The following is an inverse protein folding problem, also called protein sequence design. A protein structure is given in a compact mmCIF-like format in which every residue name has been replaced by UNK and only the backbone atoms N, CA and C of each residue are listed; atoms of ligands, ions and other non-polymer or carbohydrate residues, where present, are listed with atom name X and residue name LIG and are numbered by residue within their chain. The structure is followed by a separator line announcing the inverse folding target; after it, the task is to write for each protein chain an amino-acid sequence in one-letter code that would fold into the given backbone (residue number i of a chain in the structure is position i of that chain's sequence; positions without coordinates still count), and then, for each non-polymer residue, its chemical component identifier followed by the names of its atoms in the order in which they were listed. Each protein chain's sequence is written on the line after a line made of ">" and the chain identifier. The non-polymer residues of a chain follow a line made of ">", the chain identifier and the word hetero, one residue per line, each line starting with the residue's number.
data_IF_260163223557
#
_entry.id   IF_260163223557
#
_cell.length_a   1.000
_cell.length_b   1.000
_cell.length_c   1.000
_cell.angle_alpha   90.00
_cell.angle_beta   90.00
_cell.angle_gamma   90.00
#
_symmetry.space_group_name_H-M   'P 1'
#
loop_
_entity.id
_entity.type
_entity.pdbx_description
1 polymer ?
#
# COMPACT_ATOMS: atom_id res chain seq x y z
N UNK A 1 9.68 10.02 5.19
CA UNK A 1 10.54 9.18 5.78
C UNK A 1 9.83 7.56 4.79
N UNK A 2 10.52 6.72 4.10
CA UNK A 2 10.62 5.84 3.89
C UNK A 2 10.48 4.44 5.05
N UNK A 3 9.08 3.38 4.30
CA UNK A 3 9.40 2.07 5.43
C UNK A 3 10.92 1.65 5.04
N UNK A 4 11.49 1.26 6.27
CA UNK A 4 12.55 0.84 6.30
C UNK A 4 12.72 -0.61 7.31
N UNK A 5 12.94 -1.66 6.83
CA UNK A 5 12.51 -2.99 7.23
C UNK A 5 14.02 -4.12 6.77
N UNK A 6 13.94 -5.05 7.41
CA UNK A 6 14.56 -6.52 7.03
C UNK A 6 14.19 -7.11 5.69
N UNK A 7 12.81 -6.85 5.66
CA UNK A 7 11.84 -7.46 4.35
C UNK A 7 11.50 -6.65 3.45
N UNK A 8 12.19 -4.88 3.61
CA UNK A 8 11.79 -4.22 2.72
C UNK A 8 13.07 -4.51 1.01
N UNK A 9 12.98 -5.36 -0.06
CA UNK A 9 13.83 -5.07 -0.43
C UNK A 9 14.34 -4.28 -1.42
N UNK A 10 12.83 -3.96 -1.85
CA UNK A 10 13.70 -1.82 -3.10
C UNK A 10 12.46 -1.08 -2.74
N UNK A 11 12.87 0.05 -2.56
CA UNK A 11 12.03 1.08 -2.85
C UNK A 11 11.96 2.32 -3.35
N UNK A 12 10.93 3.42 -3.81
CA UNK A 12 11.64 4.54 -4.19
C UNK A 12 10.22 4.99 -4.31
N UNK A 13 10.44 6.91 -4.35
CA UNK A 13 9.50 7.58 -4.42
C UNK A 13 8.84 8.47 -5.85
N UNK A 14 7.80 8.05 -5.52
CA UNK A 14 7.02 8.85 -7.18
C UNK A 14 6.74 10.38 -6.98
N UNK A 15 7.48 10.59 -7.87
CA UNK A 15 7.16 12.24 -8.28
C UNK A 15 6.12 13.11 -8.45
N UNK A 16 5.88 13.93 -8.14
CA UNK A 16 4.49 15.00 -8.33
C UNK A 16 3.65 14.42 -9.42
N UNK A 17 4.36 13.87 -10.63
CA UNK A 17 3.76 13.78 -12.09
C UNK A 17 4.37 12.48 -11.96
N UNK A 18 3.82 11.36 -11.58
CA UNK A 18 4.55 9.74 -11.49
C UNK A 18 5.30 9.61 -12.80
N UNK A 19 6.32 9.03 -13.34
CA UNK A 19 7.03 8.63 -14.41
C UNK A 19 7.51 7.32 -14.33
N UNK A 20 8.13 6.37 -15.52
CA UNK A 20 8.65 5.41 -16.13
C UNK A 20 9.48 5.91 -14.74
N UNK A 21 10.54 6.53 -14.85
CA UNK A 21 11.76 7.00 -14.18
C UNK A 21 12.04 6.78 -12.95
N UNK A 22 10.29 6.72 -11.84
CA UNK A 22 10.29 6.61 -10.54
C UNK A 22 10.51 5.17 -10.35
N UNK A 23 10.02 4.61 -11.25
CA UNK A 23 10.42 2.94 -11.06
C UNK A 23 11.89 2.55 -11.74
N UNK A 24 12.49 2.99 -12.38
CA UNK A 24 13.84 2.54 -12.55
C UNK A 24 14.74 1.57 -12.15
N UNK A 25 14.71 1.63 -11.07
CA UNK A 25 15.08 1.18 -9.60
C UNK A 25 14.07 -0.31 -8.92
N UNK A 26 12.69 -0.33 -9.64
CA UNK A 26 12.28 -1.81 -9.04
C UNK A 26 12.53 -2.83 -10.12
N UNK A 27 12.85 -3.62 -9.35
CA UNK A 27 13.03 -4.97 -10.15
C UNK A 27 11.67 -6.06 -10.23
N UNK A 28 11.04 -6.31 -11.41
CA UNK A 28 9.88 -7.30 -11.43
C UNK A 28 10.49 -9.14 -12.29
N UNK A 29 10.48 -9.62 -11.33
CA UNK A 29 10.73 -10.81 -11.67
C UNK A 29 9.74 -12.02 -11.77
N UNK A 30 9.98 -13.21 -11.68
CA UNK A 30 8.97 -14.10 -12.01
C UNK A 30 8.29 -14.58 -10.63
N UNK A 31 8.90 -13.79 -9.70
CA UNK A 31 8.06 -14.74 -7.98
C UNK A 31 7.23 -13.26 -8.07
N UNK A 32 7.94 -11.98 -8.67
CA UNK A 32 6.89 -11.14 -8.18
C UNK A 32 5.33 -10.78 -9.57
N UNK A 33 5.80 -11.68 -10.35
CA UNK A 33 4.69 -11.68 -11.39
C UNK A 33 5.21 -12.21 -12.38
N UNK A 34 4.65 -13.56 -12.67
CA UNK A 34 4.52 -14.19 -13.72
C UNK A 34 3.43 -14.28 -14.46
N UNK A 35 4.01 -13.72 -15.73
CA UNK A 35 2.73 -13.04 -16.52
C UNK A 35 2.46 -14.23 -17.56
N UNK A 36 3.12 -15.53 -17.41
CA UNK A 36 2.39 -16.85 -18.23
C UNK A 36 0.98 -17.38 -17.72
N UNK A 37 0.81 -17.19 -16.13
CA UNK A 37 0.09 -17.54 -15.46
C UNK A 37 -1.13 -16.21 -15.06
N UNK A 38 -1.14 -15.18 -15.88
CA UNK A 38 -2.13 -14.03 -15.70
C UNK A 38 -3.47 -14.47 -16.82
N UNK A 39 -4.53 -14.33 -15.97
CA UNK A 39 -5.75 -14.21 -16.80
C UNK A 39 -6.73 -14.14 -15.71
N UNK A 40 -8.11 -13.59 -16.26
CA UNK A 40 -9.01 -13.20 -15.72
C UNK A 40 -9.37 -14.26 -14.49
N UNK A 41 -9.52 -13.71 -13.57
CA UNK A 41 -9.89 -14.68 -12.50
C UNK A 41 -8.98 -15.38 -11.64
N UNK A 42 -8.09 -15.53 -12.47
CA UNK A 42 -6.88 -16.45 -12.23
C UNK A 42 -5.43 -15.71 -12.82
N UNK A 43 -4.84 -14.75 -11.58
CA UNK A 43 -3.63 -14.01 -12.30
C UNK A 43 -2.69 -13.77 -10.93
N UNK A 44 -1.48 -13.53 -11.03
CA UNK A 44 -0.74 -13.96 -9.39
C UNK A 44 -0.93 -12.38 -8.98
N UNK A 45 -0.97 -11.60 -9.53
CA UNK A 45 -0.96 -9.60 -9.38
C UNK A 45 -2.59 -9.44 -9.17
N UNK A 46 -2.90 -8.80 -8.67
CA UNK A 46 -3.92 -7.56 -8.27
C UNK A 46 -4.41 -6.58 -9.65
N UNK A 47 -5.18 -7.17 -10.80
CA UNK A 47 -4.92 -6.68 -11.65
C UNK A 47 -6.77 -6.23 -11.90
N UNK A 48 -7.17 -5.22 -12.65
CA UNK A 48 -8.76 -5.31 -13.25
C UNK A 48 -8.60 -6.16 -14.31
N UNK A 49 -9.60 -6.61 -14.78
CA UNK A 49 -10.17 -7.61 -15.74
C UNK A 49 -9.99 -6.75 -17.03
N UNK A 50 -10.25 -5.68 -17.18
CA UNK A 50 -9.57 -4.69 -18.45
C UNK A 50 -8.08 -4.46 -18.71
N UNK A 51 -7.04 -4.26 -17.69
CA UNK A 51 -5.50 -4.89 -17.64
C UNK A 51 -5.21 -6.19 -18.15
N UNK A 52 -5.65 -7.03 -17.30
CA UNK A 52 -5.28 -8.66 -17.95
C UNK A 52 -5.16 -8.73 -19.11
N UNK A 53 -7.12 -8.36 -19.48
CA UNK A 53 -7.05 -8.54 -21.22
C UNK A 53 -6.33 -7.77 -22.02
N UNK A 54 -5.87 -6.51 -21.50
CA UNK A 54 -4.52 -6.10 -22.34
C UNK A 54 -3.61 -6.67 -22.16
N UNK A 55 -2.69 -7.07 -21.06
CA UNK A 55 -1.75 -7.58 -20.98
C UNK A 55 -1.69 -9.23 -22.36
N UNK A 56 -2.93 -9.91 -22.46
CA UNK A 56 -2.58 -11.03 -23.33
C UNK A 56 -2.86 -10.38 -24.83
N UNK A 57 -3.10 -9.26 -24.86
CA UNK A 57 -3.00 -8.18 -26.57
C UNK A 57 -1.92 -7.50 -26.59
N UNK A 58 -0.91 -7.06 -25.73
CA UNK A 58 0.39 -6.27 -25.87
C UNK A 58 1.88 -7.15 -25.31
N UNK A 59 1.40 -7.99 -25.09
CA UNK A 59 2.26 -8.88 -24.67
C UNK A 59 2.53 -10.52 -25.38
N UNK A 60 3.23 -10.89 -26.11
CA UNK A 60 3.63 -12.18 -26.66
C UNK A 60 3.70 -12.64 -25.54
N UNK A 61 3.01 -13.32 -25.12
CA UNK A 61 3.50 -14.13 -23.48
C UNK A 61 4.16 -15.85 -23.60
N UNK A 62 4.26 -16.22 -24.99
CA UNK A 62 5.36 -17.11 -25.69
C UNK A 62 6.16 -16.80 -25.98
N UNK A 63 6.64 -15.37 -25.94
CA UNK A 63 8.14 -15.08 -26.51
C UNK A 63 9.11 -16.00 -25.58
N UNK A 64 9.87 -15.99 -25.34
CA UNK A 64 11.15 -16.39 -24.79
C UNK A 64 11.40 -14.94 -23.85
N UNK A 65 10.88 -13.59 -24.30
CA UNK A 65 11.44 -12.54 -23.42
C UNK A 65 10.02 -12.12 -22.63
N UNK A 66 9.28 -13.33 -23.11
CA UNK A 66 7.63 -12.72 -22.27
C UNK A 66 7.68 -11.85 -20.75
N UNK A 67 8.48 -12.25 -19.69
CA UNK A 67 9.02 -12.21 -18.31
C UNK A 67 8.93 -10.90 -18.42
N UNK A 68 10.57 -10.15 -19.11
CA UNK A 68 11.09 -9.39 -19.44
C UNK A 68 10.37 -7.82 -20.37
N UNK A 69 9.37 -8.28 -21.43
CA UNK A 69 8.19 -7.35 -21.48
C UNK A 69 6.83 -7.12 -20.53
N UNK A 70 6.49 -8.37 -19.71
CA UNK A 70 4.90 -8.15 -18.84
C UNK A 70 5.99 -7.28 -17.75
N UNK A 71 6.73 -7.43 -17.00
CA UNK A 71 7.71 -6.24 -16.45
C UNK A 71 7.66 -5.26 -16.37
N UNK A 72 8.20 -4.68 -18.11
CA UNK A 72 7.87 -3.70 -18.48
C UNK A 72 6.36 -3.05 -18.45
N UNK A 73 5.52 -3.62 -18.99
CA UNK A 73 4.03 -4.12 -19.12
C UNK A 73 3.36 -3.25 -17.82
N UNK A 74 4.17 -3.90 -16.26
CA UNK A 74 3.29 -3.93 -15.61
C UNK A 74 4.03 -2.65 -14.26
N UNK A 75 4.81 -2.16 -15.06
CA UNK A 75 5.54 -1.14 -14.91
C UNK A 75 4.57 0.16 -15.59
N UNK A 76 4.45 -0.05 -16.55
CA UNK A 76 3.45 1.05 -17.29
C UNK A 76 2.02 0.93 -16.75
N UNK A 77 1.48 0.06 -16.45
CA UNK A 77 -0.13 0.18 -15.75
C UNK A 77 0.41 0.79 -14.56
N UNK A 78 1.21 0.58 -13.42
CA UNK A 78 1.58 0.92 -12.14
C UNK A 78 1.37 2.50 -12.29
N UNK A 79 2.33 2.90 -13.38
CA UNK A 79 2.45 4.46 -13.61
C UNK A 79 1.23 4.91 -14.05
N UNK A 80 0.00 3.86 -15.03
CA UNK A 80 -0.96 5.21 -15.01
C UNK A 80 -1.83 4.69 -13.70
N UNK A 81 -2.12 4.02 -13.24
CA UNK A 81 -2.58 3.63 -11.81
C UNK A 81 -2.14 4.78 -10.89
N UNK A 82 -0.74 4.98 -10.58
CA UNK A 82 -0.95 6.18 -9.96
C UNK A 82 -0.76 7.75 -10.36
N UNK A 83 -0.70 7.93 -11.48
CA UNK A 83 -1.46 9.04 -12.39
C UNK A 83 -2.49 9.20 -12.18
N UNK A 84 -3.39 8.38 -11.95
CA UNK A 84 -5.06 8.56 -11.85
C UNK A 84 -5.32 9.04 -10.57
N UNK A 85 -4.69 7.99 -9.69
CA UNK A 85 -4.63 8.19 -8.03
C UNK A 85 -4.75 9.84 -7.75
N UNK A 86 -3.24 10.20 -7.99
CA UNK A 86 -2.85 11.77 -7.96
C UNK A 86 -3.81 12.62 -8.75
N UNK A 87 -4.49 12.73 -9.97
CA UNK A 87 -5.05 13.29 -10.13
C UNK A 87 -6.72 13.45 -10.29
N UNK A 88 -7.20 12.58 -9.49
CA UNK A 88 -8.63 12.11 -9.29
C UNK A 88 -9.12 11.56 -10.06
N UNK A 89 -8.75 11.12 -11.27
CA UNK A 89 -9.16 10.46 -12.14
C UNK A 89 -9.86 9.15 -11.79
N UNK A 90 -10.73 9.05 -13.02
CA UNK A 90 -12.12 7.61 -12.70
C UNK A 90 -11.47 6.43 -12.36
N UNK A 91 -9.92 6.06 -12.76
CA UNK A 91 -9.27 5.05 -12.39
C UNK A 91 -8.60 4.90 -11.42
N UNK A 92 -8.54 5.89 -10.27
CA UNK A 92 -7.99 5.91 -9.15
C UNK A 92 -7.15 4.52 -8.08
N UNK A 93 -8.43 4.04 -8.39
CA UNK A 93 -8.20 2.61 -7.17
C UNK A 93 -9.02 1.49 -8.10
N UNK A 94 -8.48 1.43 -8.75
CA UNK A 94 -9.35 -0.70 -9.56
C UNK A 94 -9.98 -1.46 -8.94
N UNK A 95 -10.84 -1.47 -9.73
CA UNK A 95 -11.14 -3.25 -8.53
C UNK A 95 -9.81 -4.45 -9.04
N UNK A 96 -10.05 -5.12 -8.00
CA UNK A 96 -9.21 -6.64 -8.38
C UNK A 96 -9.82 -7.56 -9.23
N UNK A 97 -9.39 -7.90 -10.09
CA UNK A 97 -10.61 -9.37 -10.52
C UNK A 97 -9.36 -10.15 -10.88
N UNK A 98 -8.32 -10.59 -10.28
CA UNK A 98 -7.07 -11.13 -10.22
C UNK A 98 -7.50 -12.71 -9.41
N UNK A 99 -8.54 -12.76 -9.00
CA UNK A 99 -8.74 -14.26 -8.04
C UNK A 99 -10.40 -14.38 -8.76
N UNK A 100 -11.02 -15.69 -8.15
CA UNK A 100 -12.15 -16.05 -8.45
C UNK A 100 -13.84 -14.87 -8.16
N UNK A 101 -12.72 -13.97 -7.38
CA UNK A 101 -14.26 -13.55 -6.57
C UNK A 101 -13.75 -11.74 -6.14
N UNK A 102 -14.53 -11.10 -7.38
CA UNK A 102 -13.71 -9.38 -7.49
C UNK A 102 -13.81 -8.69 -6.24
N UNK A 103 -12.67 -7.60 -5.85
CA UNK A 103 -12.61 -7.20 -4.50
C UNK A 103 -12.32 -5.36 -5.45
N UNK A 104 -12.80 -4.33 -4.46
CA UNK A 104 -13.12 -3.26 -4.39
C UNK A 104 -12.37 -2.52 -3.47
N UNK A 105 -10.97 -1.96 -3.67
CA UNK A 105 -10.11 -1.48 -2.58
C UNK A 105 -10.69 -0.46 -2.11
N UNK A 106 -11.45 0.11 -2.37
CA UNK A 106 -12.15 1.81 -2.36
C UNK A 106 -13.00 1.19 -0.72
N UNK A 107 -14.21 0.35 -1.35
CA UNK A 107 -15.52 -0.17 -0.48
C UNK A 107 -14.30 -0.71 0.78
N UNK A 108 -13.22 -1.76 0.45
CA UNK A 108 -12.51 -2.38 1.76
C UNK A 108 -11.77 -1.04 2.89
N UNK A 109 -11.16 -0.29 1.89
CA UNK A 109 -10.78 1.19 2.77
C UNK A 109 -11.82 1.80 3.47
N UNK A 110 -13.16 2.14 2.75
CA UNK A 110 -14.30 2.73 3.38
C UNK A 110 -14.59 1.99 4.85
N UNK A 111 -14.54 0.79 4.59
CA UNK A 111 -14.58 -0.46 5.50
C UNK A 111 -13.94 -0.50 7.02
N UNK A 112 -12.80 0.24 6.36
CA UNK A 112 -11.35 0.50 7.29
C UNK A 112 -12.01 1.48 8.22
N UNK A 113 -11.89 2.82 7.74
CA UNK A 113 -11.77 3.99 8.19
C UNK A 113 -13.81 4.53 8.81
N UNK A 114 -14.62 3.47 8.31
CA UNK A 114 -15.87 3.56 9.22
C UNK A 114 -15.70 3.04 10.64
N UNK A 115 -14.53 1.99 10.88
CA UNK A 115 -13.96 1.53 12.47
C UNK A 115 -13.31 2.12 13.02
N UNK A 116 -12.45 3.22 12.35
CA UNK A 116 -11.52 4.18 13.07
C UNK A 116 -11.86 5.42 13.24
N UNK A 117 -13.16 5.65 14.21
CA UNK A 117 -13.42 7.38 14.20
C UNK A 117 -13.07 8.21 15.21
N UNK A 118 -11.82 7.43 16.02
CA UNK A 118 -10.53 8.28 16.40
C UNK A 118 -9.52 9.27 15.24
N UNK A 119 -9.79 8.98 14.20
CA UNK A 119 -9.14 9.40 13.10
C UNK A 119 -9.65 10.88 12.92
N UNK A 120 -11.66 10.62 12.97
CA UNK A 120 -11.44 12.46 12.66
C UNK A 120 -11.74 12.96 14.03
N UNK A 121 -11.74 12.42 14.84
CA UNK A 121 -11.39 13.23 16.41
C UNK A 121 -9.84 13.75 16.82
N UNK A 122 -8.98 12.70 16.19
CA UNK A 122 -7.99 13.35 16.25
C UNK A 122 -7.14 14.35 15.60
N UNK A 123 -7.42 13.86 14.24
CA UNK A 123 -6.97 15.44 13.18
C UNK A 123 -8.42 15.87 12.52
N UNK A 124 -9.53 16.94 12.30
CA UNK A 124 -10.61 17.21 11.80
C UNK A 124 -10.51 17.08 10.13
N UNK A 125 -11.78 16.57 9.12
CA UNK A 125 -11.02 16.47 7.88
C UNK A 125 -10.27 15.75 7.25
N UNK A 126 -9.56 14.61 7.95
CA UNK A 126 -8.80 13.78 7.78
C UNK A 126 -9.34 12.33 7.44
N UNK A 127 -10.44 12.38 7.73
CA UNK A 127 -10.70 11.13 7.11
C UNK A 127 -11.28 11.46 5.61
N UNK A 128 -12.04 12.44 5.47
CA UNK A 128 -12.52 12.85 3.95
C UNK A 128 -11.39 13.37 3.18
N UNK A 129 -9.91 13.62 3.68
CA UNK A 129 -9.03 13.73 2.67
C UNK A 129 -8.37 12.63 2.13
N UNK A 130 -8.44 11.30 3.06
CA UNK A 130 -7.94 9.97 3.33
C UNK A 130 -9.02 9.24 2.09
N UNK A 131 -10.38 9.39 2.41
CA UNK A 131 -11.19 9.09 1.31
C UNK A 131 -11.22 9.29 -0.32
N UNK A 132 -10.78 10.90 -0.24
CA UNK A 132 -11.65 11.49 -1.54
C UNK A 132 -10.63 12.20 -1.71
N UNK A 133 -9.03 12.07 -1.97
CA UNK A 133 -8.07 12.74 -1.90
C UNK A 133 -7.87 12.07 -3.61
N UNK A 134 -7.57 13.06 -4.89
CA UNK A 134 -6.98 14.77 -4.39
C UNK A 134 -7.99 15.80 -4.03
N UNK A 135 -8.97 15.46 -4.41
CA UNK A 135 -10.16 16.64 -4.31
C UNK A 135 -10.44 17.03 -3.15
N UNK A 136 -10.18 16.59 -1.75
CA UNK A 136 -10.38 16.91 -0.48
C UNK A 136 -9.15 17.39 0.07
N UNK A 137 -8.30 18.24 -0.26
CA UNK A 137 -6.52 18.25 0.12
C UNK A 137 -7.13 18.80 1.79
N UNK A 138 -6.52 18.76 2.30
CA UNK A 138 -6.44 19.70 3.61
C UNK A 138 -5.27 19.97 3.51
N UNK A 139 -5.26 21.66 3.55
CA UNK A 139 -4.07 22.66 3.58
C UNK A 139 -3.07 22.51 4.31
N UNK A 140 -3.37 21.99 5.60
CA UNK A 140 -2.12 21.71 6.54
C UNK A 140 -1.92 20.50 6.32
N UNK A 141 -1.91 19.31 5.33
CA UNK A 141 -1.13 18.32 5.15
C UNK A 141 -0.11 18.19 4.06
N UNK A 142 1.22 17.68 4.45
CA UNK A 142 1.91 17.07 3.30
C UNK A 142 1.67 15.58 2.47
N UNK A 143 1.79 15.40 1.36
CA UNK A 143 0.95 13.97 0.97
C UNK A 143 2.81 13.76 -0.20
N UNK A 144 2.31 12.14 0.07
CA UNK A 144 3.85 11.73 -0.87
C UNK A 144 3.27 10.33 -1.20
N UNK A 145 3.60 9.70 -2.80
CA UNK A 145 3.34 7.95 -2.52
C UNK A 145 4.86 7.74 -2.69
N UNK A 146 5.01 6.51 -2.05
CA UNK A 146 5.97 5.63 -2.68
C UNK A 146 5.65 4.16 -2.93
N UNK A 147 6.97 3.37 -3.57
CA UNK A 147 6.16 1.78 -3.87
C UNK A 147 7.12 1.72 -3.05
N UNK A 148 7.08 0.20 -2.90
CA UNK A 148 7.94 -1.02 -2.46
C UNK A 148 7.73 -2.20 -2.62
N UNK A 149 8.90 -2.78 -2.63
CA UNK A 149 8.61 -4.23 -3.25
C UNK A 149 9.33 -4.94 -1.32
N UNK A 150 8.56 -5.94 -1.33
CA UNK A 150 8.54 -6.62 -0.18
C UNK A 150 8.32 -8.21 -0.22
N UNK A 151 9.09 -8.56 1.39
CA UNK A 151 9.13 -10.10 1.26
C UNK A 151 8.36 -10.71 2.98
N UNK A 152 7.52 -11.14 3.21
CA UNK A 152 7.49 -11.35 4.26
C UNK A 152 6.13 -12.84 4.21
N UNK A 153 5.67 -13.07 2.88
CA UNK A 153 4.91 -14.11 2.52
C UNK A 153 5.89 -15.16 1.43
N UNK A 154 4.93 -15.96 0.79
CA UNK A 154 5.55 -16.54 -0.02
C UNK A 154 6.27 -16.34 -1.44
N UNK A 155 5.76 -15.02 -1.49
CA UNK A 155 5.98 -14.57 -2.82
C UNK A 155 6.29 -13.16 -2.44
N UNK A 156 7.14 -12.28 -3.28
CA UNK A 156 7.37 -11.06 -2.91
C UNK A 156 6.22 -10.27 -3.49
N UNK A 157 5.80 -9.01 -2.68
CA UNK A 157 4.56 -8.46 -3.18
C UNK A 157 5.06 -6.96 -2.95
N UNK A 158 4.11 -5.92 -4.42
CA UNK A 158 5.00 -4.68 -4.67
C UNK A 158 3.99 -4.08 -4.25
N UNK A 159 3.69 -3.47 -3.37
CA UNK A 159 2.53 -1.94 -2.78
C UNK A 159 3.25 -0.59 -3.97
N UNK A 160 1.90 -0.04 -3.38
CA UNK A 160 2.28 1.89 -3.84
C UNK A 160 1.66 2.14 -2.35
N UNK A 161 2.16 3.21 -1.55
CA UNK A 161 1.74 3.65 -0.29
C UNK A 161 1.41 5.01 -0.60
N UNK A 162 0.41 5.53 -0.23
CA UNK A 162 -0.02 7.28 0.39
C UNK A 162 0.09 7.78 1.82
N UNK A 163 1.41 8.54 1.96
CA UNK A 163 1.77 9.09 3.23
C UNK A 163 0.94 10.24 3.24
N UNK A 164 0.38 10.48 4.23
CA UNK A 164 -0.13 12.10 4.73
C UNK A 164 0.47 12.23 6.05
N UNK A 165 0.95 13.73 6.12
CA UNK A 165 1.61 13.98 7.29
C UNK A 165 1.21 15.32 7.29
N UNK A 166 0.01 15.55 8.93
CA UNK A 166 -0.39 16.77 9.13
C UNK A 166 -0.15 16.48 11.02
N UNK A 167 0.11 18.13 11.08
CA UNK A 167 -0.64 18.45 12.47
C UNK A 167 -1.77 18.61 13.27
N UNK A 168 -1.83 17.53 14.61
CA UNK A 168 -3.37 17.80 15.17
C UNK A 168 -2.94 19.05 15.87
N UNK A 169 -1.99 19.24 16.84
CA UNK A 169 -1.43 20.39 17.76
C UNK A 169 -0.12 21.05 17.28
N UNK A 170 0.27 22.11 17.91
CA UNK A 170 1.52 22.07 17.86
C UNK A 170 2.93 21.18 18.55
N UNK A 171 2.19 20.46 19.62
CA UNK A 171 3.15 19.36 19.97
C UNK A 171 2.91 18.10 19.51
N UNK A 172 1.66 17.93 18.64
CA UNK A 172 1.51 16.41 17.83
C UNK A 172 1.50 16.50 16.39
N UNK A 173 2.11 15.34 16.05
CA UNK A 173 2.48 15.30 14.57
C UNK A 173 1.74 14.17 14.01
N UNK A 174 0.61 13.66 12.91
CA UNK A 174 0.03 12.41 12.62
C UNK A 174 0.46 12.22 11.30
N UNK A 175 1.06 10.89 11.25
CA UNK A 175 1.24 10.29 9.97
C UNK A 175 0.50 9.02 9.89
N UNK A 176 -0.45 9.46 8.16
CA UNK A 176 -1.26 8.03 7.88
C UNK A 176 -0.25 8.10 6.65
N UNK A 177 -0.53 6.11 6.82
CA UNK A 177 -0.19 5.55 5.39
C UNK A 177 -1.47 5.03 4.72
N UNK A 178 -2.06 5.05 3.38
CA UNK A 178 -3.14 4.27 2.95
C UNK A 178 -2.57 3.38 1.58
N UNK A 179 -2.65 2.28 1.80
CA UNK A 179 -2.29 1.60 0.51
C UNK A 179 -3.08 2.08 -0.63
N UNK A 180 -2.13 2.50 -1.68
CA UNK A 180 -3.49 2.70 -2.97
C UNK A 180 -3.27 1.59 -4.11
N UNK A 181 -2.25 0.88 -4.24
CA UNK A 181 -2.04 -0.20 -4.62
C UNK A 181 -1.37 -1.92 -3.99
N UNK A 182 -1.70 -2.81 -3.95
CA UNK A 182 -0.99 -3.92 -3.29
C UNK A 182 -1.01 -4.92 -4.26
N UNK A 183 -0.07 -5.46 -4.80
CA UNK A 183 0.17 -6.61 -6.07
C UNK A 183 -0.43 -8.03 -5.52
N UNK A 184 -0.75 -8.18 -3.99
CA UNK A 184 -1.68 -9.40 -3.59
C UNK A 184 -1.29 -9.42 -2.08
N UNK A 185 -2.32 -10.23 -1.25
CA UNK A 185 -2.02 -10.11 -0.10
C UNK A 185 -2.88 -8.73 1.05
N UNK A 186 -2.96 -7.62 0.75
CA UNK A 186 -3.87 -6.75 1.11
C UNK A 186 -4.86 -6.11 0.04
N UNK A 187 -6.11 -6.04 0.29
CA UNK A 187 -7.25 -5.71 0.03
C UNK A 187 -7.37 -3.90 0.11
N UNK A 188 -6.60 -3.62 1.49
CA UNK A 188 -6.41 -1.98 1.87
C UNK A 188 -5.97 -2.03 3.18
N UNK A 189 -5.02 -0.99 3.48
CA UNK A 189 -4.65 -0.91 5.16
C UNK A 189 -4.52 0.76 5.04
N UNK A 190 -4.66 0.74 6.44
CA UNK A 190 -4.43 2.06 7.34
C UNK A 190 -3.46 2.31 7.91
N UNK A 191 -1.92 2.29 7.88
CA UNK A 191 -1.56 3.02 9.25
C UNK A 191 -1.50 4.68 10.02
N UNK A 192 -1.08 4.21 11.02
CA UNK A 192 -1.26 5.30 11.68
C UNK A 192 -0.61 5.56 12.58
N UNK A 193 0.86 6.68 12.37
CA UNK A 193 1.51 7.29 13.81
C UNK A 193 1.16 8.20 13.99
N UNK A 194 1.18 8.50 15.38
CA UNK A 194 1.43 9.57 16.07
C UNK A 194 2.45 9.93 17.16
N UNK A 195 3.16 11.06 16.85
CA UNK A 195 4.15 11.40 17.85
C UNK A 195 3.38 12.83 18.20
N UNK A 196 3.84 12.80 19.83
CA UNK A 196 3.39 13.91 21.06
C UNK A 196 4.30 14.21 21.98
N UNK A 197 5.27 15.88 21.77
CA UNK A 197 5.65 15.53 23.32
C UNK A 197 5.09 15.37 24.47
N UNK A 198 6.11 15.08 25.49
CA UNK A 198 6.18 14.53 26.52
C UNK A 198 5.59 15.85 27.87
N UNK A 199 4.70 15.47 28.72
CA UNK A 199 3.84 16.67 29.70
C UNK A 199 5.08 16.92 30.63
N UNK A 200 5.96 17.68 30.93
CA UNK A 200 6.95 17.85 31.92
C UNK A 200 8.36 16.85 31.82
N UNK A 201 8.62 16.34 30.37
CA UNK A 201 9.47 15.80 29.77
C UNK A 201 10.35 16.42 28.27
N UNK A 202 10.69 17.41 28.72
CA UNK A 202 10.92 18.06 27.31
C UNK A 202 11.84 17.32 26.39
N UNK A 203 12.45 16.81 26.36
CA UNK A 203 13.43 15.41 25.96
C UNK A 203 13.04 14.26 25.69
N UNK A 204 11.86 14.06 25.36
CA UNK A 204 11.30 13.18 25.88
C UNK A 204 9.99 13.40 25.01
N UNK A 205 9.21 12.00 23.72
CA UNK A 205 7.83 12.42 23.32
C UNK A 205 7.44 10.78 23.24
N UNK A 206 6.17 10.69 23.64
CA UNK A 206 5.53 9.55 22.49
C UNK A 206 4.77 9.13 21.69
N UNK A 207 4.95 7.86 20.98
CA UNK A 207 5.36 7.48 19.88
C UNK A 207 4.16 6.09 19.38
N UNK A 208 3.20 6.69 19.11
CA UNK A 208 1.82 5.60 19.05
C UNK A 208 1.76 5.26 17.60
N UNK A 209 2.04 3.36 17.48
CA UNK A 209 1.77 3.31 15.64
C UNK A 209 0.44 2.26 15.99
N UNK A 210 -0.26 2.24 15.25
CA UNK A 210 -1.60 1.36 14.87
C UNK A 210 -1.53 0.84 13.17
N UNK A 211 -1.95 -0.05 12.83
CA UNK A 211 -1.93 -0.35 11.43
C UNK A 211 -3.06 -1.43 11.67
N UNK A 212 -4.04 -1.18 10.79
CA UNK A 212 -5.57 -1.82 10.64
C UNK A 212 -5.64 -1.69 8.68
N UNK A 213 -5.81 -3.57 8.55
CA UNK A 213 -5.40 -3.93 6.88
C UNK A 213 -6.62 -5.18 6.92
N UNK A 214 -7.00 -4.35 5.90
CA UNK A 214 -7.98 -6.36 4.69
C UNK A 214 -7.24 -6.88 4.28
N UNK A 215 -7.81 -8.10 4.03
CA UNK A 215 -7.14 -9.69 3.35
C UNK A 215 -8.35 -10.27 3.03
N UNK A 216 -9.14 -10.34 2.16
CA UNK A 216 -10.42 -11.28 2.22
C UNK A 216 -9.88 -12.25 1.54
N UNK A 217 -8.70 -12.64 1.25
CA UNK A 217 -8.26 -13.98 0.59
C UNK A 217 -7.71 -15.05 1.46
N UNK A 218 -7.47 -14.49 2.39
CA UNK A 218 -7.78 -15.03 3.85
C UNK A 218 -9.26 -16.05 4.68
N UNK A 219 -10.28 -15.76 3.99
CA UNK A 219 -11.68 -15.09 4.51
C UNK A 219 -12.19 -17.02 3.79
N UNK A 220 -11.84 -17.38 2.83
CA UNK A 220 -12.41 -18.70 2.54
C UNK A 220 -11.20 -20.22 1.98
N UNK A 221 -11.22 -20.98 3.28
CA UNK A 221 -10.36 -22.04 3.26
C UNK A 221 -9.75 -22.05 4.13
N UNK A 222 -9.64 -22.74 5.48
CA UNK A 222 -9.18 -22.96 6.65
C UNK A 222 -9.30 -21.78 7.95
N UNK A 223 -10.23 -21.37 8.13
CA UNK A 223 -10.41 -19.87 8.69
C UNK A 223 -9.96 -19.81 10.12
N UNK A 224 -9.71 -20.86 11.01
CA UNK A 224 -9.38 -20.64 12.41
C UNK A 224 -7.56 -20.94 12.73
N UNK A 225 -7.53 -21.49 12.20
CA UNK A 225 -5.79 -21.33 12.10
C UNK A 225 -4.93 -21.01 11.36
N UNK A 226 -5.46 -20.57 10.10
CA UNK A 226 -4.32 -19.27 9.54
C UNK A 226 -4.59 -17.89 10.34
N UNK A 227 -5.79 -17.70 10.58
CA UNK A 227 -6.15 -16.29 10.72
C UNK A 227 -5.10 -16.41 11.97
N UNK A 228 -4.75 -17.14 13.20
CA UNK A 228 -3.70 -16.96 13.94
C UNK A 228 -2.60 -17.08 13.77
N UNK A 229 -1.80 -17.62 12.95
CA UNK A 229 -0.92 -17.38 12.16
C UNK A 229 -0.36 -16.44 11.22
N UNK A 230 -1.51 -16.01 10.66
CA UNK A 230 -1.04 -14.35 10.17
C UNK A 230 -1.66 -13.10 11.14
N UNK A 231 -2.44 -13.30 12.48
CA UNK A 231 -2.93 -12.17 12.95
C UNK A 231 -1.10 -12.42 14.52
N UNK A 232 -0.62 -13.46 14.42
CA UNK A 232 0.54 -13.94 14.56
C UNK A 232 1.56 -13.14 14.16
N UNK A 233 1.87 -13.24 12.67
CA UNK A 233 2.80 -12.73 11.47
C UNK A 233 2.51 -11.39 11.87
N UNK A 234 1.67 -10.56 11.92
CA UNK A 234 0.86 -9.36 11.61
C UNK A 234 1.54 -8.73 12.59
N UNK A 235 1.40 -9.06 14.22
CA UNK A 235 1.71 -8.52 15.51
C UNK A 235 3.79 -8.96 15.20
N UNK A 236 3.83 -9.81 15.32
CA UNK A 236 5.04 -9.72 14.94
C UNK A 236 6.22 -8.68 14.10
N UNK A 237 5.24 -8.58 12.97
CA UNK A 237 5.93 -7.69 12.23
C UNK A 237 5.66 -6.16 12.45
N UNK A 238 4.63 -5.62 12.99
CA UNK A 238 4.39 -4.41 13.81
C UNK A 238 5.41 -4.05 15.04
N UNK A 239 5.69 -5.50 15.84
CA UNK A 239 6.25 -5.20 16.52
C UNK A 239 7.95 -4.80 16.45
N UNK A 240 8.68 -6.21 15.14
CA UNK A 240 9.79 -5.40 14.32
C UNK A 240 10.01 -4.32 13.89
N UNK A 241 8.94 -3.86 13.47
CA UNK A 241 8.81 -2.71 12.94
C UNK A 241 8.74 -1.56 14.02
N UNK A 242 8.48 -1.30 15.20
CA UNK A 242 8.77 -0.38 16.23
C UNK A 242 9.91 -1.11 16.77
N UNK A 243 10.41 -1.92 16.66
CA UNK A 243 11.80 -1.97 17.30
C UNK A 243 12.61 -1.09 16.34
N UNK A 244 12.56 -1.25 15.26
CA UNK A 244 13.37 -0.91 14.06
C UNK A 244 13.48 1.11 14.19
N UNK A 245 12.30 1.31 14.49
CA UNK A 245 11.81 2.60 14.56
C UNK A 245 12.52 3.06 16.08
N UNK A 246 12.44 2.93 16.70
CA UNK A 246 13.07 2.81 17.95
C UNK A 246 14.97 3.40 17.93
N UNK A 247 15.24 1.68 17.74
CA UNK A 247 16.58 1.72 17.18
C UNK A 247 17.07 3.18 16.25
N UNK A 248 16.24 3.55 15.04
CA UNK A 248 16.99 4.23 14.22
C UNK A 248 16.95 5.81 15.13
N UNK A 249 15.77 5.96 15.84
CA UNK A 249 15.27 7.34 16.64
C UNK A 249 16.68 7.31 18.08
N UNK A 250 16.84 6.32 18.50
CA UNK A 250 18.29 6.39 19.50
C UNK A 250 19.40 6.55 19.25
N UNK A 251 19.67 6.87 18.12
CA UNK A 251 20.82 6.77 17.13
C UNK A 251 21.28 8.50 16.76
#
# INVERSE_FOLDING_TARGET
>A
MFKRGPNVLQIGRFSEMPTLEDLASLTVDKDDFDVRHCRVGDCPIRLSAEAISRLAKEVDLKAPDAQARGAAWFKQVLVANVRSYVTGGPSRMLQYDDGPMPIRPVDEFDGILANAPSIGALVAGLPDHLLNFPANRTTASQDFLYWSKEKFGPSPFITVTHVTMTESTSSTSVVTTKDVYSSRYLDASLGLTIATECVGAPDAFYLVYGNRFRANALKHGWSGLRRSIVEKRARSGLEDSLRSIKSALER
#
